data_IF_094562398742
#
_entry.id   IF_094562398742
#
_cell.length_a   1.000
_cell.length_b   1.000
_cell.length_c   1.000
_cell.angle_alpha   90.00
_cell.angle_beta   90.00
_cell.angle_gamma   90.00
#
_symmetry.space_group_name_H-M   'P 1'
#
loop_
_entity.id
_entity.type
_entity.pdbx_description
1 polymer ?
#
# COMPACT_ATOMS: atom_id res chain seq x y z
N UNK A 1 11.61 -12.09 1.68
CA UNK A 1 11.75 -11.26 0.96
C UNK A 1 10.48 -10.69 0.16
N UNK A 2 9.67 -9.57 -0.28
CA UNK A 2 8.19 -9.69 -0.53
C UNK A 2 8.00 -9.37 -2.24
N UNK A 3 6.90 -9.92 -2.59
CA UNK A 3 7.18 -10.48 -3.85
C UNK A 3 5.94 -9.13 -4.50
N UNK A 4 6.23 -8.49 -5.41
CA UNK A 4 5.18 -7.12 -5.94
C UNK A 4 4.71 -7.93 -7.58
N UNK A 5 3.07 -8.00 -6.94
CA UNK A 5 2.17 -8.87 -7.98
C UNK A 5 1.69 -8.04 -8.78
N UNK A 6 1.14 -8.50 -10.46
CA UNK A 6 0.78 -7.50 -11.23
C UNK A 6 -0.73 -7.09 -10.79
N UNK A 7 -1.31 -5.99 -10.33
CA UNK A 7 -2.36 -5.45 -9.86
C UNK A 7 -3.29 -5.11 -11.28
N UNK A 8 -4.83 -5.20 -11.36
CA UNK A 8 -5.24 -4.61 -12.29
C UNK A 8 -4.93 -3.95 -13.28
N UNK A 9 -4.39 -2.53 -13.07
CA UNK A 9 -4.40 -1.22 -13.44
C UNK A 9 -2.93 -1.55 -14.38
N UNK A 10 -2.26 -2.28 -13.39
CA UNK A 10 -1.02 -2.08 -13.66
C UNK A 10 -0.48 -3.32 -14.78
N UNK A 11 -1.37 -4.24 -15.19
CA UNK A 11 -1.57 -5.59 -15.77
C UNK A 11 -1.81 -5.32 -17.17
N UNK A 12 -3.25 -4.30 -17.09
CA UNK A 12 -3.30 -3.73 -18.40
C UNK A 12 -2.03 -2.93 -19.08
N UNK A 13 -1.60 -1.91 -18.45
CA UNK A 13 -0.53 -0.90 -18.89
C UNK A 13 0.76 -1.95 -19.32
N UNK A 14 1.20 -2.94 -18.79
CA UNK A 14 2.19 -3.77 -18.84
C UNK A 14 2.01 -4.89 -20.43
N UNK A 15 0.74 -5.19 -20.34
CA UNK A 15 0.58 -6.03 -21.76
C UNK A 15 -0.12 -4.91 -23.04
N UNK A 16 -0.59 -3.90 -22.86
CA UNK A 16 -0.59 -3.02 -23.29
C UNK A 16 0.84 -2.77 -24.15
N UNK A 17 1.82 -2.06 -23.19
CA UNK A 17 3.29 -2.14 -23.95
C UNK A 17 3.68 -3.27 -24.73
N UNK A 18 3.71 -4.46 -24.05
CA UNK A 18 4.01 -5.91 -24.90
C UNK A 18 3.66 -5.67 -25.78
N UNK A 19 2.12 -5.52 -26.30
CA UNK A 19 1.56 -5.18 -27.36
C UNK A 19 1.53 -4.51 -28.49
N UNK A 20 2.33 -3.30 -28.02
CA UNK A 20 2.50 -1.94 -28.76
C UNK A 20 0.88 -1.44 -28.53
N UNK A 21 0.68 -1.50 -27.94
CA UNK A 21 -0.63 -0.68 -27.83
C UNK A 21 -0.30 0.94 -27.92
N UNK A 22 -0.85 1.80 -28.16
CA UNK A 22 -0.76 3.20 -27.66
C UNK A 22 -1.04 3.53 -26.50
N UNK A 23 0.16 4.19 -25.54
CA UNK A 23 0.20 4.24 -24.18
C UNK A 23 -1.13 5.15 -23.96
N UNK A 24 -1.37 6.00 -24.64
CA UNK A 24 -2.72 6.96 -24.28
C UNK A 24 -3.77 5.86 -23.81
N UNK A 25 -4.37 5.23 -25.09
CA UNK A 25 -5.09 4.32 -25.12
C UNK A 25 -5.23 3.74 -23.98
N UNK A 26 -4.06 2.87 -23.58
CA UNK A 26 -3.41 1.89 -22.86
C UNK A 26 -3.76 2.40 -21.25
N UNK A 27 -3.31 3.62 -21.22
CA UNK A 27 -4.00 4.58 -19.87
C UNK A 27 -5.16 4.85 -19.36
N UNK A 28 -6.08 5.17 -20.44
CA UNK A 28 -7.39 5.01 -20.55
C UNK A 28 -7.96 3.97 -20.43
N UNK A 29 -7.55 2.82 -20.95
CA UNK A 29 -8.56 1.76 -20.23
C UNK A 29 -7.82 0.88 -18.94
N UNK A 30 -6.65 1.39 -18.36
CA UNK A 30 -6.15 1.01 -17.23
C UNK A 30 -7.31 1.68 -16.35
N UNK A 31 -7.41 2.94 -16.06
CA UNK A 31 -8.37 3.68 -15.70
C UNK A 31 -10.07 3.77 -15.44
N UNK A 32 -9.99 2.67 -16.41
CA UNK A 32 -11.44 2.57 -16.22
C UNK A 32 -11.59 1.44 -15.09
N UNK A 33 -10.94 0.65 -14.85
CA UNK A 33 -10.73 0.03 -13.11
C UNK A 33 -11.29 0.73 -11.85
N UNK A 34 -12.06 0.30 -11.14
CA UNK A 34 -12.38 1.17 -10.32
C UNK A 34 -11.31 0.89 -9.32
N UNK A 35 -10.99 2.42 -8.50
CA UNK A 35 -9.83 2.37 -7.70
C UNK A 35 -9.92 2.19 -6.48
N UNK A 36 -10.98 0.94 -5.85
CA UNK A 36 -11.52 0.47 -4.98
C UNK A 36 -10.10 -0.27 -4.42
N UNK A 37 -9.56 -0.45 -3.12
CA UNK A 37 -8.70 -1.57 -2.45
C UNK A 37 -9.41 -3.12 -3.07
N UNK A 38 -8.64 -3.82 -3.30
CA UNK A 38 -8.82 -5.70 -3.67
C UNK A 38 -9.61 -5.63 -4.94
N UNK A 39 -9.45 -4.57 -5.90
CA UNK A 39 -10.42 -4.42 -7.38
C UNK A 39 -9.86 -5.36 -7.98
N UNK A 40 -10.06 -6.80 -8.45
CA UNK A 40 -9.51 -7.96 -9.61
C UNK A 40 -9.99 -7.77 -11.05
N UNK A 41 -9.28 -7.99 -12.34
CA UNK A 41 -9.65 -7.90 -13.36
C UNK A 41 -10.89 -9.15 -13.48
N UNK A 42 -10.02 -10.26 -12.54
CA UNK A 42 -10.93 -11.71 -12.35
C UNK A 42 -12.22 -11.41 -12.13
N UNK A 43 -12.27 -10.82 -11.90
CA UNK A 43 -13.82 -10.33 -10.06
C UNK A 43 -14.83 -9.52 -11.24
N UNK A 44 -14.08 -8.70 -11.67
CA UNK A 44 -14.89 -7.45 -12.19
C UNK A 44 -15.27 -8.23 -13.99
N UNK A 45 -14.66 -8.93 -14.88
CA UNK A 45 -15.00 -9.68 -15.80
C UNK A 45 -15.64 -11.05 -15.74
N UNK A 46 -15.85 -11.49 -14.61
CA UNK A 46 -16.18 -12.72 -14.74
C UNK A 46 -17.65 -13.11 -14.34
N UNK A 47 -17.88 -12.08 -13.48
CA UNK A 47 -19.32 -12.09 -12.44
C UNK A 47 -20.30 -11.22 -13.59
N UNK A 48 -21.61 -11.73 -13.76
CA UNK A 48 -21.99 -11.16 -14.52
C UNK A 48 -22.44 -9.47 -14.42
N UNK A 49 -22.88 -8.71 -15.05
CA UNK A 49 -23.67 -7.43 -14.74
C UNK A 49 -24.08 -7.23 -13.44
N UNK A 50 -25.45 -7.87 -13.79
CA UNK A 50 -26.85 -7.87 -13.02
C UNK A 50 -26.13 -8.34 -11.50
N UNK A 51 -24.86 -9.40 -11.40
CA UNK A 51 -24.62 -9.44 -9.70
C UNK A 51 -24.28 -8.86 -9.12
N UNK A 52 -23.49 -7.75 -10.07
CA UNK A 52 -22.45 -6.75 -9.30
C UNK A 52 -23.38 -5.43 -9.20
N UNK A 53 -24.26 -5.08 -9.65
CA UNK A 53 -24.73 -3.87 -10.08
C UNK A 53 -24.98 -3.11 -8.84
N UNK A 54 -25.16 -3.91 -7.56
CA UNK A 54 -25.36 -3.54 -6.04
C UNK A 54 -24.42 -2.89 -5.32
N UNK A 55 -23.06 -3.95 -5.80
CA UNK A 55 -21.40 -3.34 -5.68
C UNK A 55 -21.05 -2.49 -5.80
N UNK A 56 -21.12 -1.22 -7.06
CA UNK A 56 -20.39 -0.66 -7.25
C UNK A 56 -21.35 1.08 -7.61
N UNK A 57 -20.36 2.12 -7.33
CA UNK A 57 -21.65 3.42 -7.36
C UNK A 57 -21.84 3.50 -9.17
N UNK A 58 -22.56 4.06 -9.72
CA UNK A 58 -23.03 4.40 -11.40
C UNK A 58 -22.08 4.75 -11.89
N UNK A 59 -21.01 5.09 -11.70
CA UNK A 59 -19.57 5.71 -12.69
C UNK A 59 -18.79 4.60 -12.79
N UNK A 60 -18.76 3.95 -11.41
CA UNK A 60 -18.01 2.29 -11.44
C UNK A 60 -18.56 1.27 -12.20
N UNK A 61 -19.75 1.33 -11.98
CA UNK A 61 -20.52 0.13 -12.82
C UNK A 61 -20.55 0.90 -14.36
N UNK A 62 -20.45 1.80 -15.05
CA UNK A 62 -20.26 2.19 -15.92
C UNK A 62 -19.12 1.72 -16.62
N UNK A 63 -17.93 1.80 -15.38
CA UNK A 63 -16.70 1.82 -16.67
C UNK A 63 -16.19 0.26 -16.55
N UNK A 64 -16.94 -0.56 -15.41
CA UNK A 64 -17.23 -1.70 -16.06
C UNK A 64 -17.39 -2.20 -16.54
N UNK A 65 -18.54 -1.94 -16.95
CA UNK A 65 -19.82 -2.34 -18.55
C UNK A 65 -18.77 -2.09 -19.82
N UNK A 66 -17.98 -0.71 -19.96
CA UNK A 66 -17.35 -0.60 -21.00
C UNK A 66 -15.97 -1.15 -21.17
N UNK A 67 -15.61 -1.89 -20.10
CA UNK A 67 -14.36 -2.55 -19.74
C UNK A 67 -14.93 -4.50 -20.26
N UNK A 68 -15.99 -4.72 -20.23
CA UNK A 68 -16.38 -5.68 -20.83
C UNK A 68 -17.15 -5.71 -22.14
N UNK A 69 -17.19 -4.51 -22.69
CA UNK A 69 -17.49 -4.14 -23.62
C UNK A 69 -16.03 -4.13 -24.93
N UNK A 70 -15.08 -3.56 -24.26
CA UNK A 70 -14.31 -3.93 -24.82
C UNK A 70 -13.33 -5.30 -24.94
N UNK A 71 -13.22 -5.92 -23.84
CA UNK A 71 -12.58 -7.12 -23.78
C UNK A 71 -13.30 -8.53 -24.90
N UNK A 72 -14.77 -8.00 -25.41
CA UNK A 72 -15.23 -9.26 -25.95
C UNK A 72 -15.18 -8.44 -27.74
N UNK A 73 -14.72 -6.98 -27.91
CA UNK A 73 -14.10 -6.65 -29.23
C UNK A 73 -12.58 -7.65 -29.78
N UNK A 74 -12.90 -7.42 -31.00
CA UNK A 74 -11.77 -8.27 -31.57
C UNK A 74 -10.75 -7.23 -31.83
N UNK A 75 -9.47 -7.29 -31.64
CA UNK A 75 -8.52 -6.49 -31.73
C UNK A 75 -7.63 -6.54 -30.78
N UNK A 76 -6.30 -5.84 -30.79
CA UNK A 76 -5.27 -5.21 -29.19
C UNK A 76 -5.56 -5.02 -28.21
N UNK A 77 -6.93 -4.31 -28.13
CA UNK A 77 -7.72 -3.70 -27.33
C UNK A 77 -8.21 -5.11 -26.46
N UNK A 78 -9.05 -6.12 -26.93
CA UNK A 78 -9.84 -6.91 -26.20
C UNK A 78 -8.43 -7.63 -25.85
N UNK A 79 -7.43 -7.93 -26.97
CA UNK A 79 -6.40 -9.18 -26.98
C UNK A 79 -5.85 -8.05 -25.20
N UNK A 80 -5.73 -7.54 -25.02
CA UNK A 80 -4.72 -6.43 -23.97
C UNK A 80 -5.54 -6.46 -22.41
N UNK A 81 -6.73 -6.63 -22.80
CA UNK A 81 -7.36 -6.85 -21.60
C UNK A 81 -7.95 -8.47 -21.39
N UNK A 82 -7.94 -9.08 -22.61
CA UNK A 82 -7.85 -10.98 -22.09
C UNK A 82 -6.65 -11.01 -21.66
N UNK A 83 -5.56 -10.71 -21.95
CA UNK A 83 -3.88 -11.17 -21.44
C UNK A 83 -3.68 -10.79 -20.19
N UNK A 84 -4.35 -8.98 -19.87
CA UNK A 84 -4.02 -8.54 -18.82
C UNK A 84 -5.06 -9.18 -17.20
N UNK A 85 -5.92 -10.01 -18.10
CA UNK A 85 -6.89 -11.18 -16.78
C UNK A 85 -6.31 -11.68 -16.40
N UNK A 86 -5.63 -12.93 -17.37
CA UNK A 86 -4.72 -14.24 -17.34
C UNK A 86 -3.31 -13.38 -16.60
N UNK A 87 -2.49 -12.12 -16.67
CA UNK A 87 -1.43 -12.41 -16.16
C UNK A 87 -1.30 -11.50 -14.98
N UNK A 88 -2.33 -11.14 -14.12
CA UNK A 88 -3.38 -10.49 -12.85
C UNK A 88 -2.72 -11.52 -11.63
N UNK A 89 -1.53 -10.56 -11.07
CA UNK A 89 -1.92 -11.71 -9.52
C UNK A 89 -0.42 -11.99 -9.47
N UNK A 90 0.59 -12.48 -10.89
CA UNK A 90 1.55 -13.35 -10.97
C UNK A 90 2.65 -12.22 -11.00
N UNK A 91 4.17 -12.84 -9.94
CA UNK A 91 4.89 -12.43 -9.79
C UNK A 91 5.51 -11.16 -10.77
N UNK A 92 5.66 -9.87 -9.98
CA UNK A 92 6.08 -9.29 -11.36
C UNK A 92 7.80 -9.00 -10.90
N UNK A 93 8.11 -8.28 -9.51
CA UNK A 93 9.64 -8.39 -8.65
C UNK A 93 9.32 -9.26 -7.35
N UNK A 94 10.48 -8.83 -6.92
CA UNK A 94 11.02 -8.79 -5.51
C UNK A 94 11.70 -7.64 -5.03
N UNK A 95 10.57 -7.42 -3.41
CA UNK A 95 11.59 -6.41 -2.98
C UNK A 95 11.67 -6.95 -1.61
N UNK A 96 12.31 -5.71 -0.82
CA UNK A 96 12.72 -6.20 0.45
C UNK A 96 11.31 -5.63 1.74
N UNK A 97 10.99 -6.09 2.57
CA UNK A 97 9.89 -5.91 3.49
C UNK A 97 10.70 -4.70 4.04
N UNK A 98 10.02 -3.95 4.28
CA UNK A 98 10.67 -2.72 4.88
C UNK A 98 10.94 -2.58 6.39
N UNK A 99 10.22 -3.13 7.21
CA UNK A 99 10.26 -3.58 8.38
C UNK A 99 11.34 -4.89 9.26
N UNK A 100 10.89 -5.84 7.90
CA UNK A 100 11.03 -7.19 8.54
C UNK A 100 12.38 -7.90 8.80
N UNK A 101 11.95 -7.96 9.77
CA UNK A 101 14.15 -8.99 10.49
C UNK A 101 13.75 -10.27 10.91
N UNK A 102 14.43 -11.14 10.16
CA UNK A 102 14.44 -12.55 10.95
C UNK A 102 15.74 -13.11 11.42
N UNK A 103 15.29 -13.35 12.53
CA UNK A 103 15.87 -14.06 13.27
C UNK A 103 16.09 -15.61 14.00
N UNK A 104 17.17 -16.16 13.54
CA UNK A 104 17.33 -17.38 13.25
C UNK A 104 18.33 -18.06 14.74
N UNK A 105 18.54 -19.18 15.32
CA UNK A 105 18.96 -19.41 16.33
C UNK A 105 20.69 -20.26 15.84
N UNK A 106 21.19 -20.51 14.89
CA UNK A 106 22.32 -20.30 13.97
C UNK A 106 22.40 -19.68 13.03
N UNK A 107 23.28 -19.73 11.98
CA UNK A 107 23.64 -19.16 10.52
C UNK A 107 22.25 -19.42 9.69
N UNK A 108 21.65 -18.97 9.35
CA UNK A 108 20.22 -18.66 8.77
C UNK A 108 20.37 -19.72 7.24
N UNK A 109 21.08 -19.24 6.88
CA UNK A 109 21.94 -20.68 5.49
C UNK A 109 21.50 -21.45 5.59
N UNK A 110 21.47 -22.27 7.05
CA UNK A 110 21.29 -23.93 7.42
C UNK A 110 20.05 -24.18 7.36
N UNK A 111 18.92 -23.09 7.48
CA UNK A 111 17.43 -23.13 7.24
C UNK A 111 16.87 -23.10 6.47
N UNK A 112 17.18 -21.51 5.29
CA UNK A 112 16.54 -21.08 4.50
C UNK A 112 17.31 -20.64 3.75
N UNK A 113 16.39 -20.67 1.92
CA UNK A 113 17.11 -19.79 1.25
C UNK A 113 17.46 -18.46 1.36
N UNK A 114 18.45 -17.34 0.94
CA UNK A 114 18.39 -16.60 1.50
C UNK A 114 19.62 -15.39 0.19
N UNK A 115 19.48 -14.43 -0.08
CA UNK A 115 20.30 -13.98 -1.40
C UNK A 115 20.54 -12.22 -0.66
N UNK A 116 20.90 -11.89 -1.75
CA UNK A 116 22.00 -10.48 -1.46
C UNK A 116 20.84 -9.50 -2.41
N UNK A 117 20.79 -8.66 -2.02
CA UNK A 117 20.03 -6.89 -2.56
C UNK A 117 20.31 -6.74 -3.52
N UNK A 118 20.27 -6.31 -4.52
CA UNK A 118 20.72 -5.49 -5.35
C UNK A 118 21.58 -3.73 -4.66
N UNK A 119 21.04 -3.50 -4.03
CA UNK A 119 21.26 -1.94 -2.90
C UNK A 119 22.51 -2.30 -2.06
N UNK A 120 22.19 -3.70 -1.35
CA UNK A 120 22.81 -3.88 -0.29
C UNK A 120 23.59 -5.46 0.26
N UNK A 121 24.76 -5.60 0.56
CA UNK A 121 24.90 -6.83 1.28
C UNK A 121 24.24 -7.35 2.22
N UNK A 122 23.25 -6.84 2.12
CA UNK A 122 22.04 -7.81 3.46
C UNK A 122 21.40 -9.06 3.06
N UNK A 123 21.58 -9.72 3.68
CA UNK A 123 21.06 -10.76 3.48
C UNK A 123 19.41 -11.06 3.44
N UNK A 124 18.58 -11.30 2.26
CA UNK A 124 17.15 -11.60 2.29
C UNK A 124 17.12 -12.63 2.47
N UNK A 125 15.60 -13.17 3.14
CA UNK A 125 15.26 -14.64 2.68
C UNK A 125 14.73 -14.55 1.57
N UNK A 126 14.55 -15.66 0.84
CA UNK A 126 14.10 -15.65 -0.52
C UNK A 126 12.45 -16.14 -0.25
N UNK A 127 12.06 -16.60 1.03
CA UNK A 127 10.45 -16.63 1.49
C UNK A 127 9.60 -15.47 1.78
N UNK A 128 8.81 -15.41 1.71
CA UNK A 128 7.97 -15.23 2.21
C UNK A 128 7.90 -14.68 3.45
N UNK A 129 7.65 -13.48 4.42
CA UNK A 129 7.33 -13.11 5.65
C UNK A 129 6.35 -14.51 6.51
N UNK A 130 5.38 -14.71 5.81
CA UNK A 130 4.47 -15.64 6.20
C UNK A 130 4.91 -17.22 6.34
N UNK A 131 5.99 -17.94 5.08
CA UNK A 131 6.11 -18.73 5.25
C UNK A 131 7.35 -19.08 6.17
N UNK A 132 8.05 -17.85 6.33
CA UNK A 132 9.49 -17.87 7.52
C UNK A 132 8.88 -18.32 8.63
N UNK A 133 7.77 -17.83 9.30
CA UNK A 133 7.58 -17.65 10.74
C UNK A 133 6.69 -19.36 10.34
N UNK A 134 6.34 -19.68 9.81
CA UNK A 134 5.95 -21.31 9.84
C UNK A 134 7.41 -21.95 9.65
N UNK A 135 8.12 -21.56 9.26
CA UNK A 135 9.39 -22.44 9.11
C UNK A 135 10.39 -23.00 10.40
N UNK A 136 9.73 -21.98 11.27
CA UNK A 136 10.22 -21.87 13.27
C UNK A 136 10.90 -20.60 13.55
N UNK A 137 11.05 -19.88 12.68
CA UNK A 137 11.86 -18.60 12.62
C UNK A 137 11.54 -17.40 13.80
N UNK A 138 12.01 -16.50 14.10
CA UNK A 138 11.66 -15.58 14.82
C UNK A 138 11.71 -14.41 13.82
N UNK A 139 10.36 -13.82 13.51
CA UNK A 139 10.13 -12.69 12.84
C UNK A 139 9.72 -11.25 13.41
N UNK A 140 10.33 -10.47 14.02
CA UNK A 140 9.98 -8.73 14.18
C UNK A 140 10.44 -8.15 13.17
N UNK A 141 9.33 -7.58 13.30
CA UNK A 141 8.65 -5.95 12.85
C UNK A 141 9.40 -5.27 13.48
N UNK A 142 10.24 -4.02 12.39
CA UNK A 142 11.01 -2.57 13.08
C UNK A 142 10.38 -1.65 11.96
N UNK A 143 8.89 -0.83 12.60
CA UNK A 143 8.66 -0.13 11.53
C UNK A 143 9.43 1.46 12.00
N UNK A 144 9.80 1.53 11.16
CA UNK A 144 10.14 3.42 10.59
C UNK A 144 9.16 4.19 10.61
N UNK A 145 8.50 4.81 11.78
CA UNK A 145 7.23 5.47 11.82
C UNK A 145 8.20 7.09 12.03
N UNK A 146 7.42 7.71 10.85
CA UNK A 146 8.19 9.60 10.30
C UNK A 146 7.39 9.41 11.91
N UNK A 147 6.43 9.42 12.19
CA UNK A 147 5.57 10.44 13.87
C UNK A 147 6.87 10.56 14.72
N UNK A 148 7.46 9.66 14.83
CA UNK A 148 8.44 9.31 16.03
C UNK A 148 8.99 10.11 15.72
N UNK A 149 10.37 10.36 14.72
CA UNK A 149 11.25 11.25 14.05
C UNK A 149 10.60 12.51 14.56
N UNK A 150 9.89 13.03 14.10
CA UNK A 150 9.13 14.56 14.11
C UNK A 150 8.86 14.80 15.20
N UNK A 151 8.47 13.95 16.42
CA UNK A 151 8.16 14.24 17.86
C UNK A 151 9.40 14.65 18.31
N UNK A 152 10.79 13.88 18.19
CA UNK A 152 11.98 13.72 18.60
C UNK A 152 12.54 15.15 17.82
N UNK A 153 12.23 15.49 17.03
CA UNK A 153 12.74 16.79 16.26
C UNK A 153 12.27 17.94 17.06
N UNK A 154 10.61 17.81 17.13
CA UNK A 154 10.13 19.13 18.16
C UNK A 154 10.67 18.82 19.55
N UNK A 155 10.48 17.86 20.44
CA UNK A 155 11.91 17.64 21.34
C UNK A 155 12.90 18.72 21.53
N UNK A 156 13.82 18.58 20.32
CA UNK A 156 15.00 18.88 20.25
C UNK A 156 14.76 20.67 19.74
N UNK A 157 14.08 20.86 19.30
CA UNK A 157 13.62 22.37 18.97
C UNK A 157 13.34 22.63 20.18
N UNK A 158 12.77 22.36 20.95
CA UNK A 158 12.43 23.30 22.49
C UNK A 158 13.35 22.85 22.97
N UNK A 159 14.28 22.24 22.89
CA UNK A 159 15.71 22.15 23.79
C UNK A 159 16.28 23.37 23.31
N UNK A 160 17.08 23.07 22.46
CA UNK A 160 17.22 24.33 21.59
C UNK A 160 17.03 26.00 21.54
N UNK A 161 15.57 25.98 22.00
CA UNK A 161 15.08 27.45 22.47
C UNK A 161 15.03 27.63 23.69
N UNK A 162 15.08 26.59 24.84
CA UNK A 162 14.45 27.14 25.97
C UNK A 162 15.81 26.47 27.14
N UNK A 163 16.60 25.79 26.44
CA UNK A 163 17.65 24.65 27.10
C UNK A 163 17.16 23.51 27.83
N UNK A 164 18.05 22.65 28.13
CA UNK A 164 18.02 21.15 28.54
C UNK A 164 17.23 20.85 29.64
N UNK A 165 16.79 21.51 30.44
CA UNK A 165 15.53 21.68 31.62
C UNK A 165 14.37 22.16 31.17
N UNK A 166 14.38 22.14 29.64
CA UNK A 166 13.06 22.24 29.03
C UNK A 166 12.73 20.80 28.03
N UNK A 167 13.32 20.08 28.50
CA UNK A 167 13.24 18.59 27.97
C UNK A 167 12.10 18.35 28.09
N UNK A 168 11.15 17.82 27.32
CA UNK A 168 9.90 16.57 27.48
C UNK A 168 10.26 15.01 27.43
N UNK A 169 10.18 14.86 28.62
CA UNK A 169 9.83 13.33 27.94
C UNK A 169 8.41 12.93 27.72
N UNK A 170 8.03 12.45 26.42
CA UNK A 170 6.67 11.71 25.95
C UNK A 170 5.63 10.96 26.87
N UNK A 171 6.45 9.74 27.80
CA UNK A 171 5.85 9.52 28.15
C UNK A 171 5.65 10.10 29.38
N UNK A 172 5.72 10.80 29.99
CA UNK A 172 4.82 11.81 31.21
C UNK A 172 3.75 12.82 30.95
N UNK A 173 3.45 12.86 29.32
CA UNK A 173 2.53 13.95 28.86
C UNK A 173 1.28 13.59 29.89
N UNK A 174 0.74 14.44 30.47
CA UNK A 174 -0.59 14.45 31.30
C UNK A 174 -1.48 14.33 30.10
N UNK A 175 -3.05 13.02 29.68
CA UNK A 175 -3.66 12.59 28.66
C UNK A 175 -4.85 13.84 28.80
N UNK A 176 -4.81 14.62 29.80
CA UNK A 176 -6.43 15.48 29.94
C UNK A 176 -6.31 16.93 30.21
N UNK A 177 -5.02 17.46 29.06
CA UNK A 177 -4.12 18.37 28.74
C UNK A 177 -5.50 19.53 28.21
N UNK A 178 -6.51 20.51 29.18
CA UNK A 178 -7.55 21.11 27.50
C UNK A 178 -7.24 21.69 26.34
N UNK A 179 -6.34 22.22 26.73
CA UNK A 179 -6.07 22.99 25.93
C UNK A 179 -5.33 21.95 24.25
N UNK A 180 -4.71 20.81 24.35
CA UNK A 180 -4.57 20.05 23.40
C UNK A 180 -6.20 19.29 22.98
N UNK A 181 -6.92 19.43 23.86
CA UNK A 181 -8.11 18.86 23.31
C UNK A 181 -9.26 20.21 22.55
N UNK A 182 -9.09 21.53 23.38
CA UNK A 182 -9.34 22.96 22.32
C UNK A 182 -8.85 22.71 20.63
N UNK A 183 -7.84 22.40 20.66
CA UNK A 183 -7.14 22.38 19.20
C UNK A 183 -7.99 21.12 18.11
N UNK A 184 -8.40 19.94 18.93
CA UNK A 184 -9.02 19.09 18.35
C UNK A 184 -10.61 19.51 18.05
N UNK A 185 -10.84 19.97 19.60
CA UNK A 185 -12.23 20.83 18.89
C UNK A 185 -12.77 21.74 17.81
N UNK A 186 -11.82 22.58 17.88
CA UNK A 186 -11.54 23.73 16.68
C UNK A 186 -11.37 22.77 15.44
N UNK A 187 -10.98 22.04 15.76
CA UNK A 187 -10.60 20.99 13.84
C UNK A 187 -8.97 21.55 13.32
N UNK A 188 -8.09 21.55 14.62
CA UNK A 188 -6.97 22.41 14.24
C UNK A 188 -5.98 21.28 13.74
N UNK A 189 -6.35 20.23 13.29
CA UNK A 189 -5.68 18.90 13.21
C UNK A 189 -4.51 18.47 12.15
N UNK A 190 -4.22 19.35 11.24
CA UNK A 190 -3.02 19.33 9.96
C UNK A 190 -2.09 19.22 10.84
N UNK A 191 -1.05 18.03 10.42
CA UNK A 191 -0.04 17.24 10.96
C UNK A 191 0.06 16.60 12.25
N UNK A 192 -1.13 16.24 12.91
CA UNK A 192 -1.34 15.39 14.04
C UNK A 192 -1.84 13.95 13.22
N UNK A 193 -1.24 13.44 13.82
CA UNK A 193 -0.71 11.99 13.26
C UNK A 193 -2.16 11.12 13.28
N UNK A 194 -2.72 10.60 12.16
CA UNK A 194 -4.38 9.73 11.94
C UNK A 194 -5.41 10.83 11.81
N UNK A 195 -5.58 11.97 12.19
CA UNK A 195 -6.39 13.11 12.41
C UNK A 195 -6.44 13.81 11.16
N UNK A 196 -5.55 14.11 10.11
CA UNK A 196 -5.21 14.45 9.40
C UNK A 196 -6.46 15.15 8.27
N UNK A 197 -7.19 14.24 7.79
CA UNK A 197 -7.81 13.60 6.80
C UNK A 197 -9.39 14.41 6.88
N UNK A 198 -9.49 15.55 5.88
CA UNK A 198 -11.31 16.05 6.19
C UNK A 198 -12.62 15.61 7.04
N UNK A 199 -12.65 14.12 6.67
CA UNK A 199 -13.42 13.58 7.15
C UNK A 199 -13.71 13.34 8.80
N UNK A 200 -12.22 13.32 8.80
CA UNK A 200 -12.23 13.02 10.66
C UNK A 200 -12.41 14.56 11.09
N UNK A 201 -11.55 15.46 10.45
CA UNK A 201 -11.73 16.69 11.08
C UNK A 201 -13.00 17.36 11.20
N UNK A 202 -14.02 16.88 10.44
CA UNK A 202 -15.29 17.07 10.61
C UNK A 202 -16.00 16.50 11.90
N UNK A 203 -15.64 15.32 11.66
CA UNK A 203 -16.35 14.38 13.22
C UNK A 203 -16.16 14.56 14.27
N UNK A 204 -14.53 15.31 14.40
CA UNK A 204 -14.81 15.82 15.75
C UNK A 204 -15.01 16.94 16.24
N UNK A 205 -15.23 17.65 15.15
CA UNK A 205 -15.99 18.92 15.36
C UNK A 205 -17.42 18.76 15.79
N UNK A 206 -17.77 18.21 15.09
CA UNK A 206 -19.37 17.72 15.28
C UNK A 206 -19.52 17.15 16.90
#
# INVERSE_FOLDING_TARGET
VTFGTMAARSSIRDVGRVLALPLPETDSIAKLVPGRPNTKLKTILMKTLKEQESDWQAVEYNNIKKLNELKTEEGLVGDTIRLAQKLEGSVRNTGIHAAGIIIAPDDIKKYIPVCTSKESDLLVTQFDGSIVESAGMLKMDFLGLKTLSIIKDAIENIVNRFGEEARINPDDIPLDDPKTYELFQKGEMIGIFQFESDGMQKYLKE
#
